data_IF_893353613276
#
_entry.id   IF_893353613276
#
_cell.length_a   1.000
_cell.length_b   1.000
_cell.length_c   1.000
_cell.angle_alpha   90.00
_cell.angle_beta   90.00
_cell.angle_gamma   90.00
#
_symmetry.space_group_name_H-M   'P 1'
#
loop_
_entity.id
_entity.type
_entity.pdbx_description
1 polymer ?
#
# COMPACT_ATOMS: atom_id res chain seq x y z
N UNK A 1 -14.76 0.02 -2.11
CA UNK A 1 -12.81 -0.08 -2.54
C UNK A 1 -12.45 -0.79 -1.22
N UNK A 2 -12.57 -0.13 -0.21
CA UNK A 2 -12.34 -0.64 1.18
C UNK A 2 -12.36 -2.32 1.04
N UNK A 3 -12.94 -2.82 0.93
CA UNK A 3 -13.76 -4.27 0.49
C UNK A 3 -12.72 -5.21 -0.20
N UNK A 4 -12.29 -4.76 -0.99
CA UNK A 4 -11.74 -4.98 -2.03
C UNK A 4 -10.00 -4.75 -2.09
N UNK A 5 -9.77 -3.95 -1.45
CA UNK A 5 -8.65 -3.51 -0.95
C UNK A 5 -7.74 -5.09 0.21
N UNK A 6 -8.58 -4.93 1.61
CA UNK A 6 -9.07 -5.78 2.47
C UNK A 6 -8.69 -7.52 2.17
N UNK A 7 -9.51 -7.92 0.63
CA UNK A 7 -9.48 -8.74 0.46
C UNK A 7 -7.58 -8.98 -0.58
N UNK A 8 -7.27 -8.12 -1.00
CA UNK A 8 -6.01 -8.22 -1.45
C UNK A 8 -5.10 -8.38 -0.86
N UNK A 9 -5.08 -7.41 0.62
CA UNK A 9 -3.88 -7.74 1.47
C UNK A 9 -4.31 -9.33 2.31
N UNK A 10 -5.20 -9.74 2.69
CA UNK A 10 -5.46 -10.85 3.05
C UNK A 10 -4.98 -11.93 2.11
N UNK A 11 -5.50 -11.92 0.92
CA UNK A 11 -4.88 -12.83 -0.04
C UNK A 11 -3.31 -13.14 -0.08
N UNK A 12 -2.94 -11.50 -0.35
CA UNK A 12 -0.98 -11.24 -0.34
C UNK A 12 -0.52 -11.87 0.76
N UNK A 13 -0.93 -12.15 2.36
CA UNK A 13 -0.18 -12.34 2.93
C UNK A 13 -0.69 -13.63 3.27
N UNK A 14 -1.99 -14.06 3.35
CA UNK A 14 -2.15 -15.58 3.60
C UNK A 14 -2.37 -16.64 2.93
N UNK A 15 -2.74 -16.41 1.42
CA UNK A 15 -2.14 -17.22 0.51
C UNK A 15 -0.60 -17.18 -0.22
N UNK A 16 -0.66 -16.42 -0.58
CA UNK A 16 0.84 -15.83 -1.30
C UNK A 16 1.83 -16.08 -0.44
N UNK A 17 2.08 -15.69 1.01
CA UNK A 17 2.65 -15.20 2.13
C UNK A 17 4.08 -14.30 1.88
N UNK A 18 3.39 -13.10 1.58
CA UNK A 18 4.51 -12.03 1.40
C UNK A 18 4.31 -11.78 2.60
N UNK A 19 5.51 -11.33 3.11
CA UNK A 19 6.62 -10.03 4.12
C UNK A 19 5.88 -8.63 3.92
N UNK A 20 5.80 -8.37 2.79
CA UNK A 20 5.21 -6.57 2.59
C UNK A 20 4.49 -6.71 0.63
N UNK A 21 3.32 -5.62 0.77
CA UNK A 21 3.00 -5.10 -0.12
C UNK A 21 3.04 -3.37 -0.16
N UNK A 22 3.50 -3.57 -1.31
CA UNK A 22 3.97 -1.58 -1.94
C UNK A 22 1.99 -1.14 -2.73
N UNK A 23 1.83 -0.18 -2.22
CA UNK A 23 0.81 0.44 -2.79
C UNK A 23 1.31 1.70 -3.65
N UNK A 24 1.19 2.04 -4.72
CA UNK A 24 1.73 3.61 -5.58
C UNK A 24 0.70 4.32 -5.55
N UNK A 25 0.77 5.66 -5.79
CA UNK A 25 -0.75 6.48 -6.22
C UNK A 25 -0.07 7.66 -6.36
N UNK A 26 -0.65 8.25 -7.22
CA UNK A 26 -0.35 10.22 -7.09
C UNK A 26 -0.25 10.65 -6.17
N UNK A 27 0.33 11.68 -5.88
CA UNK A 27 0.33 12.17 -4.98
C UNK A 27 -0.94 13.51 -4.27
N UNK A 28 -1.41 13.72 -5.55
CA UNK A 28 -2.20 14.54 -5.21
C UNK A 28 -3.58 13.38 -5.42
N UNK A 29 -3.65 12.44 -5.46
CA UNK A 29 -4.68 11.66 -4.97
C UNK A 29 -4.87 11.50 -3.66
N UNK A 30 -5.76 12.06 -2.78
CA UNK A 30 -6.07 12.42 -1.51
C UNK A 30 -7.49 11.01 -1.37
N UNK A 31 -8.37 10.73 -1.77
CA UNK A 31 -8.83 9.57 -2.13
C UNK A 31 -8.33 8.49 -1.50
N UNK A 32 -7.12 7.72 -2.82
CA UNK A 32 -6.07 6.59 -2.65
C UNK A 32 -5.76 6.49 -1.68
N UNK A 33 -5.03 7.90 -0.82
CA UNK A 33 -3.84 8.19 0.60
C UNK A 33 -4.54 7.80 1.69
N UNK A 34 -5.94 8.39 1.69
CA UNK A 34 -6.55 7.83 2.77
C UNK A 34 -7.43 6.63 3.20
N UNK A 35 -7.99 6.13 1.63
CA UNK A 35 -7.72 4.87 1.51
C UNK A 35 -6.80 4.15 2.68
N UNK A 36 -5.40 3.98 1.69
CA UNK A 36 -4.85 3.25 2.10
C UNK A 36 -4.06 3.15 3.43
N UNK A 37 -4.61 4.91 4.12
CA UNK A 37 -3.89 4.52 5.51
C UNK A 37 -5.07 4.37 6.49
N UNK A 38 -6.12 3.61 5.98
CA UNK A 38 -7.26 3.27 6.60
C UNK A 38 -7.25 1.92 6.84
N UNK A 39 -6.32 1.46 6.06
CA UNK A 39 -6.20 0.33 5.83
C UNK A 39 -4.96 -0.39 6.13
N UNK A 40 -4.15 0.19 6.88
CA UNK A 40 -3.33 0.40 7.53
C UNK A 40 -1.59 0.39 6.47
N UNK A 41 -1.81 0.91 5.65
CA UNK A 41 -0.19 1.14 5.30
C UNK A 41 0.31 2.28 5.48
N UNK A 42 1.42 2.58 5.62
CA UNK A 42 2.10 3.76 6.03
C UNK A 42 2.90 4.61 4.90
N UNK A 43 3.14 5.57 4.65
CA UNK A 43 3.48 6.14 3.70
C UNK A 43 5.15 5.66 4.11
N UNK A 44 6.16 5.49 3.02
CA UNK A 44 7.47 5.38 2.75
C UNK A 44 7.93 6.90 2.30
N UNK A 45 8.64 7.80 3.34
CA UNK A 45 9.14 9.05 2.99
C UNK A 45 10.23 8.59 2.26
N UNK A 46 11.29 7.57 2.54
CA UNK A 46 12.81 7.55 2.12
C UNK A 46 12.30 6.48 0.53
N UNK A 47 11.22 6.52 -0.07
CA UNK A 47 11.32 5.75 -1.07
C UNK A 47 10.18 6.52 -2.24
N UNK A 48 10.73 6.66 -3.70
CA UNK A 48 10.35 7.48 -4.73
C UNK A 48 9.98 6.13 -6.01
N UNK A 49 8.92 6.40 -6.47
CA UNK A 49 8.46 6.08 -7.62
C UNK A 49 9.47 6.87 -8.86
N UNK A 50 10.67 5.56 -9.23
CA UNK A 50 11.43 6.65 -10.09
C UNK A 50 11.43 6.88 -11.93
N UNK A 51 10.27 5.74 -12.30
CA UNK A 51 9.52 5.94 -13.59
C UNK A 51 8.63 7.08 -13.31
N UNK A 52 8.09 6.93 -11.88
CA UNK A 52 6.84 8.44 -12.11
C UNK A 52 6.98 9.22 -10.75
N UNK A 53 7.61 10.30 -11.22
CA UNK A 53 8.23 10.90 -10.28
C UNK A 53 7.06 11.58 -9.17
N UNK A 54 6.04 11.79 -9.76
CA UNK A 54 4.71 12.14 -8.80
C UNK A 54 4.19 11.32 -8.12
N UNK A 55 4.00 9.57 -8.42
CA UNK A 55 3.62 8.62 -7.81
C UNK A 55 4.70 9.00 -6.29
N UNK A 56 4.12 8.70 -5.22
CA UNK A 56 4.50 8.25 -3.24
C UNK A 56 3.87 6.81 -3.45
N UNK A 57 4.71 6.18 -2.59
CA UNK A 57 4.84 4.82 -2.30
C UNK A 57 4.50 4.42 -0.91
N UNK A 58 3.12 3.73 -0.50
CA UNK A 58 3.00 3.16 0.90
C UNK A 58 3.42 2.08 1.08
N UNK A 59 3.38 1.53 1.89
CA UNK A 59 3.67 0.19 2.36
C UNK A 59 2.95 -0.50 3.61
N UNK A 60 2.91 -1.79 3.70
CA UNK A 60 2.34 -2.96 4.87
C UNK A 60 2.94 -3.99 4.60
N UNK A 61 3.53 -4.02 6.36
CA UNK A 61 4.23 -5.02 6.52
C UNK A 61 3.36 -6.12 6.96
N UNK A 62 3.54 -7.26 6.97
CA UNK A 62 2.82 -8.69 7.38
C UNK A 62 3.44 -9.08 9.05
N UNK A 63 2.28 -8.80 9.75
CA UNK A 63 2.28 -8.98 11.45
C UNK A 63 3.05 -9.64 11.82
N UNK A 64 3.12 -11.16 11.15
CA UNK A 64 3.48 -12.33 11.24
C UNK A 64 5.06 -12.76 10.94
N UNK A 65 5.46 -11.58 10.19
CA UNK A 65 6.93 -11.73 9.73
C UNK A 65 8.21 -11.79 10.81
#
# INVERSE_FOLDING_TARGET
>A
MSETLKMIIDFGFKELKFNKIEAFTYTENENSKKLLEKNGFHLNENRKDLDHKSNIIFEIENANS
#
